data_IF_374490504237
#
_entry.id   IF_374490504237
#
_cell.length_a   1.000
_cell.length_b   1.000
_cell.length_c   1.000
_cell.angle_alpha   90.00
_cell.angle_beta   90.00
_cell.angle_gamma   90.00
#
_symmetry.space_group_name_H-M   'P 1'
#
loop_
_entity.id
_entity.type
_entity.pdbx_description
1 polymer ?
#
# COMPACT_ATOMS: atom_id res chain seq x y z
N UNK A 1 -14.34 6.84 20.29
CA UNK A 1 -13.05 6.00 20.67
C UNK A 1 -12.57 5.81 18.92
N UNK A 2 -10.94 6.19 19.20
CA UNK A 2 -10.82 6.18 17.51
C UNK A 2 -10.31 5.35 17.25
N UNK A 3 -10.24 4.37 16.39
CA UNK A 3 -9.87 3.30 15.68
C UNK A 3 -8.82 3.76 14.28
N UNK A 4 -7.78 2.92 14.39
CA UNK A 4 -6.47 3.39 13.42
C UNK A 4 -5.81 2.56 13.08
N UNK A 5 -5.82 2.74 11.62
CA UNK A 5 -4.82 1.71 10.46
C UNK A 5 -3.67 1.99 10.85
N UNK A 6 -2.94 0.31 10.99
CA UNK A 6 -1.46 0.88 10.87
C UNK A 6 -0.62 -0.24 9.99
N UNK A 7 0.14 -0.28 9.22
CA UNK A 7 1.13 -0.83 8.37
C UNK A 7 2.19 -1.19 8.88
N UNK A 8 2.31 -2.95 9.19
CA UNK A 8 3.82 -2.91 9.26
C UNK A 8 4.79 -3.10 7.93
N UNK A 9 5.69 -2.31 8.29
CA UNK A 9 7.03 -1.70 7.70
C UNK A 9 7.56 -2.94 6.96
N UNK A 10 8.33 -3.97 8.50
CA UNK A 10 8.58 -5.05 7.77
C UNK A 10 7.92 -6.09 6.89
N UNK A 11 6.76 -6.47 7.12
CA UNK A 11 5.70 -7.05 6.64
C UNK A 11 5.79 -6.73 4.78
N UNK A 12 5.42 -5.19 4.74
CA UNK A 12 4.91 -4.58 3.60
C UNK A 12 6.13 -5.29 2.97
N UNK A 13 7.31 -4.59 3.51
CA UNK A 13 8.94 -4.73 2.56
C UNK A 13 9.17 -6.07 1.76
N UNK A 14 8.95 -7.14 2.71
CA UNK A 14 9.48 -8.75 2.44
C UNK A 14 8.23 -9.18 1.29
N UNK A 15 7.00 -8.90 1.37
CA UNK A 15 6.20 -8.46 -0.18
C UNK A 15 7.12 -7.80 -1.84
N UNK A 16 7.17 -6.35 -0.90
CA UNK A 16 8.00 -5.25 -1.82
C UNK A 16 8.90 -5.87 -2.66
N UNK A 17 9.88 -6.14 -1.36
CA UNK A 17 11.22 -7.36 -2.20
C UNK A 17 10.89 -8.48 -2.74
N UNK A 18 10.07 -9.41 -2.28
CA UNK A 18 10.02 -10.20 -3.30
C UNK A 18 8.73 -10.01 -4.81
N UNK A 19 8.49 -8.72 -4.79
CA UNK A 19 7.76 -8.61 -6.30
C UNK A 19 9.03 -8.29 -6.82
N UNK A 20 9.81 -6.61 -6.73
CA UNK A 20 10.96 -7.00 -7.27
C UNK A 20 12.04 -7.67 -7.79
N UNK A 21 12.00 -8.61 -6.54
CA UNK A 21 12.49 -9.89 -7.27
C UNK A 21 12.42 -11.23 -8.31
N UNK A 22 11.00 -11.30 -8.08
CA UNK A 22 9.67 -11.79 -9.15
C UNK A 22 10.20 -11.02 -10.81
N UNK A 23 9.84 -9.46 -10.30
CA UNK A 23 10.06 -8.79 -11.84
C UNK A 23 11.47 -8.93 -12.64
N UNK A 24 12.75 -9.25 -11.61
CA UNK A 24 13.78 -9.13 -12.47
C UNK A 24 13.97 -10.45 -13.37
N UNK A 25 13.17 -11.73 -12.98
CA UNK A 25 13.36 -12.89 -13.51
C UNK A 25 12.70 -14.18 -12.60
N UNK A 26 12.01 -14.71 -12.83
CA UNK A 26 10.91 -15.71 -12.22
C UNK A 26 11.76 -17.09 -12.42
N UNK A 27 11.84 -17.98 -11.13
CA UNK A 27 12.04 -19.07 -11.32
C UNK A 27 11.51 -20.08 -10.04
N UNK A 28 11.26 -21.22 -10.22
CA UNK A 28 10.70 -22.13 -9.11
C UNK A 28 11.73 -22.03 -7.75
N UNK A 29 13.01 -22.28 -7.92
CA UNK A 29 14.20 -22.07 -6.42
C UNK A 29 13.87 -20.94 -6.60
N UNK A 30 13.92 -19.20 -7.37
CA UNK A 30 13.39 -18.29 -6.75
C UNK A 30 12.34 -17.99 -5.52
N UNK A 31 11.09 -18.29 -6.43
CA UNK A 31 9.84 -18.24 -5.35
C UNK A 31 9.84 -19.31 -3.95
N UNK A 32 10.58 -20.58 -4.19
CA UNK A 32 10.86 -21.47 -3.09
C UNK A 32 11.51 -20.70 -1.62
N UNK A 33 12.88 -20.03 -2.12
CA UNK A 33 13.35 -19.26 -1.44
C UNK A 33 12.36 -17.77 -0.74
N UNK A 34 12.02 -17.19 -1.70
CA UNK A 34 11.06 -16.09 -1.01
C UNK A 34 10.13 -16.47 -0.46
N UNK A 35 9.29 -17.64 -0.11
CA UNK A 35 8.21 -17.81 0.79
C UNK A 35 8.85 -18.63 2.04
N UNK A 36 10.13 -19.16 1.93
CA UNK A 36 11.21 -19.52 3.61
C UNK A 36 11.77 -18.81 3.89
N UNK A 37 12.15 -17.64 3.37
CA UNK A 37 12.71 -16.01 3.70
C UNK A 37 11.82 -15.75 4.43
N UNK A 38 10.22 -15.75 4.35
CA UNK A 38 9.36 -14.34 5.06
C UNK A 38 8.14 -15.34 5.71
N UNK A 39 8.39 -15.50 7.18
CA UNK A 39 7.61 -15.77 7.89
C UNK A 39 5.99 -15.59 7.89
N UNK A 40 5.57 -14.26 6.80
CA UNK A 40 4.39 -14.20 6.69
C UNK A 40 3.54 -14.34 5.47
N UNK A 41 4.22 -15.14 4.56
CA UNK A 41 3.91 -15.59 3.33
C UNK A 41 3.81 -16.92 3.73
N UNK A 42 2.03 -17.54 3.08
CA UNK A 42 2.41 -18.76 2.84
C UNK A 42 2.12 -19.52 1.90
N UNK A 43 2.29 -18.78 1.14
CA UNK A 43 2.42 -19.26 -0.73
C UNK A 43 2.76 -17.99 -1.84
N UNK A 44 3.33 -18.38 -2.54
CA UNK A 44 3.48 -17.81 -3.90
C UNK A 44 3.06 -18.32 -5.29
N UNK A 45 2.20 -17.58 -6.12
CA UNK A 45 2.42 -18.20 -7.16
C UNK A 45 2.75 -16.81 -8.07
N UNK A 46 3.23 -17.37 -9.81
CA UNK A 46 3.38 -16.82 -10.31
C UNK A 46 2.72 -17.53 -11.85
N UNK A 47 2.38 -16.47 -12.31
CA UNK A 47 1.34 -17.17 -13.91
C UNK A 47 1.43 -16.00 -15.21
N UNK A 48 1.78 -16.62 -16.18
CA UNK A 48 2.05 -15.95 -17.56
C UNK A 48 0.44 -16.01 -17.83
N UNK A 49 -0.31 -14.78 -17.93
CA UNK A 49 -1.92 -14.99 -18.75
C UNK A 49 -1.96 -15.20 -19.61
N UNK A 50 -0.97 -14.72 -20.83
CA UNK A 50 -1.24 -14.99 -22.08
C UNK A 50 -0.91 -16.50 -22.73
N UNK A 51 -0.18 -16.95 -21.58
CA UNK A 51 -0.22 -18.74 -22.37
C UNK A 51 -0.64 -19.25 -21.05
N UNK A 52 -1.89 -18.96 -20.29
CA UNK A 52 -2.21 -19.89 -19.21
C UNK A 52 -1.36 -20.67 -18.54
N UNK A 53 -0.45 -20.34 -18.36
CA UNK A 53 0.49 -21.54 -17.69
C UNK A 53 1.48 -20.91 -16.39
N UNK A 54 1.21 -21.90 -15.37
CA UNK A 54 1.66 -21.54 -13.68
C UNK A 54 3.76 -21.70 -14.20
N UNK A 55 3.95 -20.11 -14.31
CA UNK A 55 6.01 -20.16 -14.38
C UNK A 55 6.40 -20.68 -13.32
N UNK A 56 5.91 -20.43 -11.77
CA UNK A 56 6.40 -20.40 -10.79
C UNK A 56 5.14 -20.69 -9.31
N UNK A 57 5.85 -21.82 -8.89
CA UNK A 57 4.58 -21.58 -7.85
C UNK A 57 5.05 -22.50 -6.03
N UNK A 58 5.32 -21.75 -4.89
CA UNK A 58 5.62 -22.28 -3.95
C UNK A 58 4.69 -22.38 -2.74
N UNK A 59 4.77 -23.15 -1.93
CA UNK A 59 4.14 -22.71 -0.52
C UNK A 59 2.80 -23.38 -0.29
N UNK A 60 1.86 -23.28 0.34
CA UNK A 60 0.45 -23.96 0.74
C UNK A 60 -0.62 -22.99 1.26
N UNK A 61 -1.39 -22.77 -0.09
CA UNK A 61 -2.12 -21.89 0.11
C UNK A 61 -3.33 -22.29 1.74
N UNK A 62 -3.44 -21.05 2.30
CA UNK A 62 -4.34 -20.82 3.32
C UNK A 62 -5.85 -20.27 2.98
N UNK A 63 -7.32 -20.42 3.29
CA UNK A 63 -8.13 -19.89 2.52
C UNK A 63 -8.60 -18.70 3.87
N UNK A 64 -8.24 -19.06 4.67
CA UNK A 64 -8.25 -17.91 5.68
C UNK A 64 -7.46 -16.71 5.47
N UNK A 65 -6.08 -17.08 4.98
CA UNK A 65 -5.11 -15.77 4.76
C UNK A 65 -5.59 -14.40 3.47
N UNK A 66 -4.96 -13.91 3.49
CA UNK A 66 -5.45 -12.26 2.62
C UNK A 66 -4.41 -12.70 1.11
N UNK A 67 -5.45 -12.91 0.01
CA UNK A 67 -4.67 -13.30 -1.13
C UNK A 67 -3.85 -11.42 -1.64
N UNK A 68 -3.04 -11.24 -2.05
CA UNK A 68 -3.09 -10.04 -2.91
C UNK A 68 -2.41 -10.64 -4.22
N UNK A 69 -2.90 -9.84 -5.29
CA UNK A 69 -2.82 -10.26 -6.36
C UNK A 69 -1.89 -8.70 -7.29
N UNK A 70 -0.59 -9.14 -8.31
CA UNK A 70 -0.59 -8.39 -8.81
C UNK A 70 -0.20 -8.40 -10.14
N UNK A 71 -0.20 -7.34 -10.84
CA UNK A 71 0.05 -7.34 -12.62
C UNK A 71 0.85 -6.84 -12.91
N UNK A 72 2.08 -7.51 -13.24
CA UNK A 72 3.25 -7.50 -14.32
C UNK A 72 3.84 -7.18 -15.65
N UNK A 73 4.75 -6.74 -16.06
CA UNK A 73 4.61 -7.00 -17.34
C UNK A 73 3.49 -5.75 -18.04
N UNK A 74 2.41 -5.28 -18.15
CA UNK A 74 1.76 -4.57 -18.28
C UNK A 74 0.42 -5.28 -18.29
N UNK A 75 0.77 -6.20 -17.39
CA UNK A 75 -0.61 -7.27 -17.63
C UNK A 75 -0.84 -8.40 -17.70
N UNK A 76 0.49 -8.98 -18.49
CA UNK A 76 0.63 -10.50 -19.02
C UNK A 76 0.92 -11.29 -17.47
N UNK A 77 1.79 -10.99 -16.86
CA UNK A 77 2.06 -11.83 -15.46
C UNK A 77 1.06 -11.47 -14.44
N UNK A 78 0.81 -12.43 -13.77
CA UNK A 78 0.04 -11.99 -12.41
C UNK A 78 0.87 -13.39 -11.35
N UNK A 79 1.39 -12.20 -10.10
CA UNK A 79 1.87 -12.80 -9.18
C UNK A 79 0.89 -12.55 -8.28
N UNK A 80 0.40 -13.70 -7.14
CA UNK A 80 -0.07 -13.87 -6.76
C UNK A 80 0.04 -14.48 -4.64
N UNK A 81 0.27 -13.64 -4.06
CA UNK A 81 0.79 -13.49 -2.72
C UNK A 81 -0.10 -13.93 -1.46
N UNK A 82 -0.67 -15.47 -0.82
CA UNK A 82 -1.20 -15.53 0.51
C UNK A 82 -0.36 -15.33 1.15
N UNK A 83 -0.99 -14.34 2.38
CA UNK A 83 -0.37 -13.74 3.37
C UNK A 83 -1.00 -14.44 4.44
N UNK A 84 -0.69 -14.54 5.44
CA UNK A 84 -1.25 -15.52 6.79
C UNK A 84 -1.99 -14.14 7.44
N UNK A 85 -1.78 -13.11 7.15
CA UNK A 85 -2.62 -12.03 7.58
C UNK A 85 -2.27 -10.48 6.96
N UNK A 86 -3.44 -9.98 6.58
CA UNK A 86 -2.85 -8.51 5.88
C UNK A 86 -1.62 -7.61 6.51
N UNK A 87 -0.65 -7.19 5.50
CA UNK A 87 0.54 -6.55 6.71
C UNK A 87 -0.18 -5.26 7.21
N UNK A 88 -1.33 -4.41 7.08
CA UNK A 88 -2.62 -3.69 7.84
C UNK A 88 -3.51 -3.97 8.73
N UNK A 89 -3.40 -3.49 9.62
CA UNK A 89 -4.09 -4.29 10.77
C UNK A 89 -4.82 -3.06 11.32
N UNK A 90 -5.88 -2.83 12.11
CA UNK A 90 -6.46 -2.11 12.55
C UNK A 90 -6.46 -2.13 14.28
N UNK A 91 -6.15 -1.17 14.63
CA UNK A 91 -6.11 -0.92 16.82
C UNK A 91 -6.90 0.35 17.56
N UNK A 92 -7.35 -0.35 18.21
CA UNK A 92 -7.99 0.52 19.04
C UNK A 92 -7.34 1.43 20.23
N UNK A 93 -6.86 2.74 19.86
CA UNK A 93 -6.31 3.26 20.93
C UNK A 93 -6.73 4.06 21.82
N UNK A 94 -7.42 3.75 23.21
CA UNK A 94 -7.94 4.88 24.52
C UNK A 94 -7.35 5.92 25.34
N UNK A 95 -5.67 5.49 25.21
CA UNK A 95 -5.22 6.89 25.60
C UNK A 95 -4.09 7.18 24.30
N UNK A 96 -3.69 8.37 23.82
CA UNK A 96 -2.27 8.35 22.59
C UNK A 96 -1.28 8.14 23.51
N UNK A 97 -1.28 7.85 24.66
CA UNK A 97 -0.05 6.42 25.12
C UNK A 97 0.73 5.69 24.58
N UNK A 98 -0.98 4.76 24.39
CA UNK A 98 -0.89 3.31 23.78
C UNK A 98 -0.60 3.38 22.50
N UNK A 99 -0.48 4.37 21.40
CA UNK A 99 -0.33 4.14 20.14
C UNK A 99 1.76 3.74 20.43
N UNK A 100 2.47 4.34 21.26
CA UNK A 100 3.66 3.94 21.52
C UNK A 100 3.93 2.49 21.24
N UNK A 101 2.84 1.68 21.81
CA UNK A 101 2.91 -0.02 21.94
C UNK A 101 2.27 -0.61 20.98
N UNK A 102 1.95 -0.36 20.54
CA UNK A 102 1.58 -0.67 18.59
C UNK A 102 2.34 -1.89 18.22
N UNK A 103 2.21 -2.52 17.58
CA UNK A 103 2.91 -4.06 16.90
C UNK A 103 2.24 -4.19 16.18
N UNK A 104 2.91 -4.73 15.43
CA UNK A 104 2.65 -5.59 13.90
C UNK A 104 1.97 -6.96 14.91
N UNK A 105 0.74 -7.76 14.76
CA UNK A 105 0.65 -8.70 15.36
C UNK A 105 1.08 -9.84 14.55
N UNK A 106 1.49 -10.64 13.61
CA UNK A 106 2.52 -10.90 12.91
C UNK A 106 3.73 -11.21 12.89
N UNK A 107 4.42 -10.06 13.12
CA UNK A 107 6.11 -10.47 13.37
C UNK A 107 6.54 -9.36 14.79
N UNK A 108 5.25 -9.20 15.96
CA UNK A 108 5.87 -8.15 16.65
C UNK A 108 6.24 -7.02 16.59
N UNK A 109 7.07 -7.03 15.32
CA UNK A 109 8.03 -5.97 14.97
C UNK A 109 6.78 -4.37 15.60
N UNK A 110 7.42 -3.31 16.40
CA UNK A 110 7.22 -2.24 16.62
C UNK A 110 7.48 -1.40 15.29
N UNK A 111 8.11 -1.59 14.61
CA UNK A 111 8.34 -0.69 13.07
C UNK A 111 6.72 -0.50 12.49
N UNK A 112 5.38 0.02 12.83
CA UNK A 112 4.13 0.01 12.52
C UNK A 112 4.53 1.90 11.89
N UNK A 113 3.82 2.24 10.67
CA UNK A 113 3.23 3.22 10.37
C UNK A 113 1.80 3.96 10.73
N UNK A 114 1.10 4.21 10.86
CA UNK A 114 -0.18 4.74 10.66
C UNK A 114 -0.68 5.22 9.36
N UNK A 115 -1.62 4.25 8.49
CA UNK A 115 -2.19 4.13 7.64
C UNK A 115 -3.60 6.00 8.01
N UNK A 116 -3.04 6.72 6.73
CA UNK A 116 -3.78 7.88 6.83
C UNK A 116 -4.82 7.83 6.08
N UNK A 117 -6.31 6.97 6.75
CA UNK A 117 -7.01 6.57 5.06
C UNK A 117 -7.31 7.97 4.46
N UNK A 118 -7.56 7.83 3.25
CA UNK A 118 -8.16 9.02 2.30
C UNK A 118 -9.57 9.27 2.55
N UNK A 119 -9.93 8.47 3.41
CA UNK A 119 -11.30 8.79 4.33
C UNK A 119 -11.63 9.58 5.13
N UNK A 120 -10.47 9.74 5.94
CA UNK A 120 -9.93 10.04 6.77
C UNK A 120 -10.38 12.17 6.41
N UNK A 121 -9.78 12.26 5.80
CA UNK A 121 -10.04 13.67 5.01
C UNK A 121 -11.49 14.24 5.09
N UNK A 122 -12.33 13.21 5.41
CA UNK A 122 -14.05 13.55 5.27
C UNK A 122 -15.08 13.67 6.84
N UNK A 123 -14.32 12.94 7.61
CA UNK A 123 -14.37 12.89 9.25
C UNK A 123 -14.18 13.96 10.02
N UNK A 124 -12.97 14.52 9.85
CA UNK A 124 -12.85 15.75 10.53
C UNK A 124 -12.69 17.34 9.91
N UNK A 125 -13.63 17.91 10.07
CA UNK A 125 -14.06 19.26 9.40
C UNK A 125 -13.92 20.48 10.40
N UNK A 126 -13.22 19.66 11.78
CA UNK A 126 -13.24 20.50 13.01
C UNK A 126 -12.11 21.37 13.57
N UNK A 127 -11.04 20.81 12.34
CA UNK A 127 -9.57 20.85 12.72
C UNK A 127 -9.54 21.94 11.55
N UNK A 128 -8.82 22.74 11.66
CA UNK A 128 -7.98 24.44 10.45
C UNK A 128 -7.44 22.95 9.38
N UNK A 129 -7.74 22.55 8.37
CA UNK A 129 -7.29 22.27 7.53
C UNK A 129 -5.47 23.18 7.37
N UNK A 130 -4.45 22.76 7.06
CA UNK A 130 -3.02 23.14 6.61
C UNK A 130 -3.97 24.21 5.33
N UNK A 131 -3.53 25.10 4.70
CA UNK A 131 -4.14 25.46 3.62
C UNK A 131 -3.29 25.56 2.78
N UNK A 132 -2.66 24.80 1.24
CA UNK A 132 -2.41 25.43 0.35
C UNK A 132 -1.28 25.68 0.15
N UNK A 133 0.04 25.97 -0.16
CA UNK A 133 0.60 27.24 -0.39
C UNK A 133 0.24 27.48 -2.03
N UNK A 134 -0.18 28.53 -1.97
CA UNK A 134 -0.78 29.16 -3.16
C UNK A 134 0.53 30.41 -3.61
N UNK A 135 1.67 30.59 -3.17
CA UNK A 135 2.91 31.60 -3.63
C UNK A 135 3.12 31.90 -5.05
N UNK A 136 3.00 30.63 -5.19
CA UNK A 136 3.30 30.62 -7.04
C UNK A 136 2.16 30.60 -8.30
N UNK A 137 0.99 30.72 -7.54
CA UNK A 137 -0.35 31.07 -8.36
C UNK A 137 -0.54 32.53 -8.80
N UNK A 138 -0.84 33.13 -9.97
CA UNK A 138 -1.38 34.63 -10.48
C UNK A 138 -2.73 35.08 -9.47
N UNK A 139 -1.83 36.09 -8.31
CA UNK A 139 -3.15 37.02 -7.69
C UNK A 139 -4.87 36.85 -8.75
N UNK A 140 -4.84 36.94 -9.01
CA UNK A 140 -6.61 36.61 -9.77
C UNK A 140 -6.86 34.68 -9.59
N UNK A 141 -6.15 33.90 -9.67
CA UNK A 141 -6.43 32.82 -8.98
C UNK A 141 -6.14 32.47 -7.84
N UNK A 142 -5.45 33.35 -6.90
CA UNK A 142 -6.06 33.02 -5.21
C UNK A 142 -6.94 33.31 -4.75
N UNK A 143 -8.07 34.45 -5.48
CA UNK A 143 -9.64 34.12 -4.64
C UNK A 143 -9.88 33.23 -5.26
N UNK A 144 -10.03 32.24 -6.27
CA UNK A 144 -10.97 31.50 -6.91
C UNK A 144 -10.73 29.91 -6.31
N UNK A 145 -9.76 30.12 -5.28
CA UNK A 145 -8.69 28.09 -5.10
C UNK A 145 -9.39 27.98 -3.47
N UNK A 146 -10.80 28.33 -3.15
CA UNK A 146 -11.31 28.08 -1.86
C UNK A 146 -12.15 26.96 -2.18
N UNK A 147 -11.87 25.67 -1.78
CA UNK A 147 -12.04 24.04 -2.06
C UNK A 147 -13.48 23.70 -2.32
N UNK A 148 -13.98 23.97 -3.40
CA UNK A 148 -14.61 23.83 -4.52
C UNK A 148 -14.56 23.63 -5.91
N UNK A 149 -13.82 24.29 -6.31
CA UNK A 149 -14.35 24.99 -7.76
C UNK A 149 -13.06 24.26 -8.72
N UNK A 150 -13.07 23.62 -9.99
CA UNK A 150 -12.47 22.48 -10.44
C UNK A 150 -11.67 24.23 -11.33
N UNK A 151 -10.35 23.39 -11.34
CA UNK A 151 -9.48 24.53 -12.41
C UNK A 151 -9.57 24.27 -14.15
N UNK A 152 -10.70 24.89 -14.63
CA UNK A 152 -10.67 24.57 -16.11
C UNK A 152 -8.77 24.54 -16.61
N UNK A 153 -8.84 24.08 -17.90
CA UNK A 153 -7.91 23.64 -18.33
C UNK A 153 -6.98 25.04 -18.91
N UNK A 154 -7.78 25.88 -19.11
CA UNK A 154 -7.45 27.56 -19.91
C UNK A 154 -6.96 28.42 -18.49
N UNK A 155 -6.69 27.77 -17.08
CA UNK A 155 -6.49 28.72 -16.26
C UNK A 155 -5.03 27.54 -15.54
N UNK A 156 -4.96 26.69 -16.21
CA UNK A 156 -3.63 26.11 -15.72
C UNK A 156 -2.13 27.09 -16.30
N UNK A 157 -1.16 27.07 -15.23
CA UNK A 157 -0.09 27.72 -15.69
C UNK A 157 0.13 27.21 -17.28
N UNK A 158 0.86 27.75 -17.82
CA UNK A 158 1.17 26.83 -19.34
C UNK A 158 2.73 26.62 -19.15
N UNK A 159 3.04 24.95 -19.33
CA UNK A 159 4.25 24.51 -19.09
C UNK A 159 5.37 24.94 -20.33
N UNK A 160 5.98 25.77 -19.69
CA UNK A 160 7.01 26.06 -20.93
C UNK A 160 7.45 24.89 -21.62
N UNK A 161 7.60 24.91 -22.77
CA UNK A 161 8.87 23.32 -23.31
C UNK A 161 9.83 23.99 -23.34
#
# INVERSE_FOLDING_TARGET
>A
MPLFEYECIQCRKNVEDSLKAIKKGVTKKLVSELVKAHDNINHIGVLDLEKEDVIAEHGKRDRNAVDLSYYLNDGTVLALFNLKKNYRFSELIYVAEDEKNVKCPFCSSRKVEKVVSSFAFTSDLSTDMPKPDLGNLPPSVRNRTFLGEYIEEKDRPKKNR
#
